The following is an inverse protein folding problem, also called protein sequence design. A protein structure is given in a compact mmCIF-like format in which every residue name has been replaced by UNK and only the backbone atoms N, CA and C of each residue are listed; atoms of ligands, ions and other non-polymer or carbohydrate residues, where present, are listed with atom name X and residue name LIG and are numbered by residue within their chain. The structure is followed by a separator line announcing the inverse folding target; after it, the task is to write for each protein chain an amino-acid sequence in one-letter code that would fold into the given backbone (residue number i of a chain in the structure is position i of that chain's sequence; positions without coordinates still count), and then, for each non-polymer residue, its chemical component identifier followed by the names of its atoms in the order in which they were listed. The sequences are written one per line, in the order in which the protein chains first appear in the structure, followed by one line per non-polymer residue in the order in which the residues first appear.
data_IF_163171996375
#
_entry.id   IF_163171996375
#
_cell.length_a   1.000
_cell.length_b   1.000
_cell.length_c   1.000
_cell.angle_alpha   90.00
_cell.angle_beta   90.00
_cell.angle_gamma   90.00
#
_symmetry.space_group_name_H-M   'P 1'
#
loop_
_entity.id
_entity.type
_entity.pdbx_description
1 polymer ?
#
# COMPACT_ATOMS: atom_id res chain seq x y z
N UNK A 1 11.64 -7.28 10.97
CA UNK A 1 12.71 -8.26 11.46
C UNK A 1 13.80 -7.47 11.87
N UNK A 2 14.10 -6.28 11.39
CA UNK A 2 15.45 -6.55 12.07
C UNK A 2 15.00 -4.68 12.82
N UNK A 3 13.93 -4.52 13.47
CA UNK A 3 13.82 -3.93 14.75
C UNK A 3 13.74 -2.13 14.03
N UNK A 4 13.92 -1.17 14.61
CA UNK A 4 13.68 0.37 14.47
C UNK A 4 15.11 0.62 13.60
N UNK A 5 15.83 -0.39 13.53
CA UNK A 5 17.20 -0.17 13.05
C UNK A 5 16.93 -0.51 11.55
N UNK A 6 16.20 -0.55 11.14
CA UNK A 6 15.84 -1.03 9.35
C UNK A 6 14.57 0.34 9.27
N UNK A 7 14.37 1.20 9.62
CA UNK A 7 13.42 1.89 9.75
C UNK A 7 13.77 3.43 8.73
N UNK A 8 13.83 3.69 7.96
CA UNK A 8 13.85 4.59 7.31
C UNK A 8 12.60 5.73 6.92
N UNK A 9 12.35 7.05 7.14
CA UNK A 9 11.24 8.09 7.19
C UNK A 9 11.68 8.90 6.14
N UNK A 10 10.55 9.19 6.02
CA UNK A 10 9.96 10.72 4.54
C UNK A 10 9.06 11.41 5.29
N UNK A 11 9.77 12.45 5.31
CA UNK A 11 8.76 13.81 5.93
C UNK A 11 8.52 14.83 4.96
N UNK A 12 7.00 14.47 5.08
CA UNK A 12 6.87 15.97 3.94
C UNK A 12 5.85 17.20 4.09
N UNK A 13 6.28 17.80 4.27
CA UNK A 13 5.56 19.04 5.20
C UNK A 13 4.69 20.11 3.94
N UNK A 14 3.68 20.21 4.26
CA UNK A 14 2.31 21.03 3.84
C UNK A 14 2.15 22.49 4.85
N UNK A 15 2.74 23.31 4.91
CA UNK A 15 2.27 24.43 5.72
C UNK A 15 2.39 25.49 5.38
N UNK A 16 1.26 26.95 5.64
CA UNK A 16 1.18 27.52 5.38
C UNK A 16 1.84 29.51 6.08
N UNK A 17 3.18 29.00 6.06
CA UNK A 17 4.23 29.81 6.64
C UNK A 17 4.21 31.09 5.63
N UNK A 18 3.88 31.55 4.83
CA UNK A 18 4.33 32.52 4.26
C UNK A 18 2.18 33.47 4.43
N UNK A 19 1.66 32.73 4.58
CA UNK A 19 0.27 33.06 4.89
C UNK A 19 -0.33 33.65 5.93
N UNK A 20 0.56 33.30 6.87
CA UNK A 20 0.04 33.68 8.44
C UNK A 20 0.97 33.62 9.59
N UNK A 21 0.98 34.97 10.45
CA UNK A 21 1.77 35.30 11.48
C UNK A 21 1.61 34.35 11.97
N UNK A 22 3.28 33.75 12.94
CA UNK A 22 3.44 32.40 13.65
C UNK A 22 3.73 31.36 13.21
N UNK A 23 3.38 30.49 12.14
CA UNK A 23 2.81 29.57 11.32
C UNK A 23 4.58 29.07 10.78
N UNK A 24 5.52 30.02 10.24
CA UNK A 24 7.01 29.38 10.95
C UNK A 24 7.69 28.96 12.50
N UNK A 25 7.11 29.37 13.07
CA UNK A 25 7.44 28.97 14.66
C UNK A 25 6.81 27.94 14.79
N UNK A 26 5.15 27.35 14.40
CA UNK A 26 5.06 26.66 14.43
C UNK A 26 5.41 25.39 13.94
N UNK A 27 5.89 25.77 12.45
CA UNK A 27 6.90 24.43 11.67
C UNK A 27 7.74 24.23 12.53
N UNK A 28 8.45 25.41 12.89
CA UNK A 28 10.05 25.00 13.54
C UNK A 28 9.42 23.85 15.14
N UNK A 29 8.80 24.02 15.98
CA UNK A 29 8.20 23.57 16.96
C UNK A 29 7.91 22.03 16.65
N UNK A 30 7.03 22.29 15.24
CA UNK A 30 6.47 20.94 14.72
C UNK A 30 7.66 19.85 14.38
N UNK A 31 8.73 20.61 13.51
CA UNK A 31 9.88 19.65 12.66
C UNK A 31 10.82 19.58 14.37
N UNK A 32 10.87 20.40 15.43
CA UNK A 32 11.96 20.19 16.39
C UNK A 32 11.26 18.59 17.15
N UNK A 33 10.30 18.74 17.25
CA UNK A 33 9.54 17.51 17.78
C UNK A 33 9.66 16.20 17.41
N UNK A 34 9.46 16.19 16.18
CA UNK A 34 9.79 14.70 15.11
C UNK A 34 10.88 14.93 15.12
N UNK A 35 11.99 15.66 15.06
CA UNK A 35 13.43 15.38 14.99
C UNK A 35 14.22 14.94 16.14
N UNK A 36 13.11 15.41 17.56
CA UNK A 36 13.75 15.00 18.82
C UNK A 36 13.24 13.49 19.08
N UNK A 37 12.08 13.10 18.39
CA UNK A 37 11.43 11.50 18.76
C UNK A 37 12.11 10.78 17.72
N UNK A 38 12.29 10.85 16.50
CA UNK A 38 13.58 10.29 15.56
C UNK A 38 14.90 9.99 16.24
N UNK A 39 15.31 11.19 16.65
CA UNK A 39 16.55 11.00 17.57
C UNK A 39 16.53 9.89 18.68
N UNK A 40 15.41 9.68 19.47
CA UNK A 40 15.34 9.28 20.67
C UNK A 40 14.98 7.21 19.90
N UNK A 41 14.47 7.36 18.94
CA UNK A 41 14.27 6.26 18.58
C UNK A 41 15.37 5.50 17.52
N UNK A 42 16.61 6.77 17.50
CA UNK A 42 17.49 6.12 16.44
C UNK A 42 16.93 5.84 14.45
N UNK A 43 15.75 6.24 14.71
CA UNK A 43 15.23 6.32 13.26
C UNK A 43 15.68 7.31 12.16
N UNK A 44 16.51 7.44 10.74
CA UNK A 44 16.86 8.69 10.18
C UNK A 44 15.53 8.77 9.38
N UNK A 45 15.95 10.19 8.92
CA UNK A 45 15.08 11.11 7.75
C UNK A 45 15.91 11.46 6.68
N UNK A 46 16.00 10.26 5.98
CA UNK A 46 16.96 10.27 4.14
C UNK A 46 16.45 12.04 3.61
N UNK A 47 14.82 11.82 3.49
CA UNK A 47 14.81 12.19 3.07
C UNK A 47 13.31 13.02 3.14
N UNK A 48 12.88 14.15 2.55
CA UNK A 48 11.48 14.72 2.58
C UNK A 48 11.19 16.04 1.66
N UNK A 49 10.08 16.44 1.68
CA UNK A 49 9.53 17.81 1.22
C UNK A 49 8.33 18.71 1.78
N UNK A 50 8.85 20.09 0.72
CA UNK A 50 8.83 20.75 2.22
C UNK A 50 7.92 21.74 1.13
N UNK A 51 6.37 22.39 1.35
CA UNK A 51 5.59 23.20 0.58
C UNK A 51 5.36 24.50 1.52
N UNK A 52 5.80 25.54 1.64
CA UNK A 52 5.83 26.52 2.41
C UNK A 52 4.28 27.26 2.46
N UNK A 53 3.50 27.66 1.44
CA UNK A 53 3.22 28.90 1.06
C UNK A 53 1.28 27.61 0.56
N UNK A 54 1.17 26.83 1.57
CA UNK A 54 -0.14 26.16 0.66
C UNK A 54 -1.56 27.21 1.24
N UNK A 55 -1.51 27.70 -0.01
CA UNK A 55 -2.92 29.21 0.09
C UNK A 55 -3.59 29.20 -1.10
N UNK A 56 -5.06 28.26 -1.48
CA UNK A 56 -5.84 28.34 -2.79
C UNK A 56 -6.54 29.88 -2.43
N UNK A 57 -6.31 30.87 -3.51
CA UNK A 57 -6.67 31.84 -3.83
C UNK A 57 -7.96 31.59 -4.97
N UNK A 58 -8.74 32.36 -4.80
CA UNK A 58 -10.07 32.44 -5.45
C UNK A 58 -10.53 33.84 -6.42
N UNK A 59 -11.02 33.72 -7.50
CA UNK A 59 -10.90 35.09 -8.40
C UNK A 59 -11.82 35.97 -7.51
N UNK A 60 -12.31 35.88 -6.79
CA UNK A 60 -13.49 36.68 -5.99
C UNK A 60 -12.64 37.50 -4.54
N UNK A 61 -11.24 37.19 -4.63
CA UNK A 61 -10.18 37.50 -3.70
C UNK A 61 -9.91 36.66 -2.36
N UNK A 62 -11.20 35.82 -2.19
CA UNK A 62 -11.52 34.71 -1.13
C UNK A 62 -10.31 34.06 -1.24
N UNK A 63 -9.92 33.82 -0.02
CA UNK A 63 -8.48 32.56 0.23
C UNK A 63 -9.01 31.50 0.90
N UNK A 64 -8.71 29.91 0.91
CA UNK A 64 -8.43 29.49 2.08
C UNK A 64 -7.24 28.48 2.07
N UNK A 65 -7.23 28.96 3.26
CA UNK A 65 -5.76 28.45 4.18
C UNK A 65 -5.45 26.77 4.52
N UNK A 66 -4.44 26.33 4.38
CA UNK A 66 -4.13 25.00 4.71
C UNK A 66 -4.00 24.75 6.15
N UNK A 67 -4.63 23.99 6.63
CA UNK A 67 -3.98 23.52 8.23
C UNK A 67 -2.24 23.21 7.82
N UNK A 68 -1.67 23.57 8.94
CA UNK A 68 0.12 22.90 8.98
C UNK A 68 -0.49 21.26 8.94
N UNK A 69 0.27 20.43 7.72
CA UNK A 69 0.58 19.34 8.25
C UNK A 69 1.55 18.31 7.46
N UNK A 70 1.73 17.52 8.37
CA UNK A 70 2.85 16.22 8.12
C UNK A 70 2.38 15.26 7.53
N UNK A 71 3.33 15.01 6.63
CA UNK A 71 2.80 12.96 6.48
C UNK A 71 4.27 12.57 6.36
N UNK A 72 4.29 11.66 7.28
CA UNK A 72 5.45 10.65 7.64
C UNK A 72 5.23 9.38 6.96
N UNK A 73 6.34 8.68 5.93
CA UNK A 73 6.14 7.26 4.93
C UNK A 73 6.91 6.72 6.04
N UNK A 74 7.17 5.88 6.04
CA UNK A 74 7.85 4.46 6.74
C UNK A 74 8.30 3.53 6.10
N UNK A 75 9.35 3.30 5.18
CA UNK A 75 10.01 2.13 4.93
C UNK A 75 10.86 1.22 5.42
N UNK A 76 10.70 0.01 5.80
CA UNK A 76 11.41 -0.99 6.83
C UNK A 76 11.52 -2.32 5.76
N UNK A 77 12.82 -2.94 6.42
CA UNK A 77 12.75 -4.14 5.39
C UNK A 77 12.04 -5.41 6.29
N UNK A 78 11.86 -5.95 5.58
CA UNK A 78 11.02 -7.36 5.78
C UNK A 78 11.62 -8.88 4.90
N UNK A 79 12.12 -9.79 6.33
CA UNK A 79 12.66 -10.75 5.85
C UNK A 79 12.38 -12.12 5.57
N UNK A 80 10.98 -11.87 6.07
CA UNK A 80 10.66 -13.19 5.18
C UNK A 80 8.86 -12.89 5.25
N UNK A 81 8.59 -12.59 3.98
CA UNK A 81 6.91 -12.03 3.40
C UNK A 81 5.79 -12.24 3.91
N UNK A 82 6.16 -13.71 4.07
CA UNK A 82 5.46 -14.89 4.68
C UNK A 82 4.79 -14.61 6.31
N UNK A 83 5.59 -13.64 6.79
CA UNK A 83 5.45 -13.16 8.59
C UNK A 83 4.85 -11.51 8.34
N UNK A 84 4.01 -11.72 7.63
CA UNK A 84 3.00 -10.67 7.74
C UNK A 84 1.90 -10.94 8.76
N UNK A 85 1.04 -9.95 9.40
CA UNK A 85 -0.08 -10.51 10.06
C UNK A 85 -1.44 -9.27 9.45
N UNK A 86 -2.45 -10.12 8.86
CA UNK A 86 -3.39 -9.55 8.18
C UNK A 86 -4.30 -8.70 9.32
N UNK A 87 -4.74 -7.45 8.86
CA UNK A 87 -5.60 -6.77 10.05
C UNK A 87 -7.35 -7.24 9.71
N UNK A 88 -7.29 -8.44 9.06
CA UNK A 88 -8.40 -9.34 8.65
C UNK A 88 -8.80 -10.40 10.19
N UNK A 89 -10.14 -10.49 10.82
CA UNK A 89 -10.35 -11.35 12.25
C UNK A 89 -10.47 -12.62 11.71
N UNK A 90 -9.64 -13.53 12.05
CA UNK A 90 -9.91 -14.87 12.39
C UNK A 90 -11.06 -15.04 13.38
N UNK A 91 -12.29 -15.81 12.44
CA UNK A 91 -13.33 -16.46 13.27
C UNK A 91 -13.41 -17.73 13.85
N UNK A 92 -12.47 -17.78 15.23
CA UNK A 92 -12.62 -19.28 16.24
C UNK A 92 -12.26 -18.21 17.09
N UNK A 93 -13.38 -18.58 17.95
CA UNK A 93 -13.81 -18.79 19.89
C UNK A 93 -12.52 -18.95 20.45
N UNK A 94 -12.04 -19.80 20.02
CA UNK A 94 -11.06 -20.02 20.93
C UNK A 94 -9.84 -19.21 20.58
N UNK A 95 -9.67 -18.18 20.79
CA UNK A 95 -8.86 -16.81 20.54
C UNK A 95 -9.23 -15.45 21.54
N UNK A 96 -8.50 -14.93 21.83
CA UNK A 96 -9.07 -13.86 22.45
C UNK A 96 -8.01 -12.28 21.88
N UNK A 97 -9.12 -11.19 21.99
CA UNK A 97 -8.57 -9.98 21.78
C UNK A 97 -8.02 -8.89 22.73
N UNK A 98 -6.65 -8.30 22.26
CA UNK A 98 -5.49 -7.89 23.38
C UNK A 98 -5.62 -6.44 22.13
N UNK A 99 -5.97 -5.08 23.53
CA UNK A 99 -5.42 -4.12 22.96
C UNK A 99 -3.73 -3.98 23.49
N UNK A 100 -2.80 -3.66 22.67
CA UNK A 100 -1.43 -2.83 23.16
C UNK A 100 -1.53 -1.18 23.15
N UNK A 101 -1.11 -0.53 24.16
CA UNK A 101 -0.78 0.66 24.50
C UNK A 101 0.73 1.21 23.71
N UNK A 102 0.94 1.99 22.82
CA UNK A 102 2.13 2.38 22.62
C UNK A 102 2.56 3.80 23.02
N UNK A 103 1.25 4.51 23.16
CA UNK A 103 1.37 5.91 24.11
C UNK A 103 1.67 6.44 25.16
N UNK A 104 1.91 5.56 26.41
CA UNK A 104 2.12 5.94 27.42
C UNK A 104 1.32 7.15 28.25
N UNK A 105 0.04 7.44 27.53
CA UNK A 105 0.02 8.78 27.80
C UNK A 105 -2.20 8.57 28.00
N UNK A 106 -2.77 9.34 28.99
CA UNK A 106 -4.27 9.56 28.86
C UNK A 106 -4.97 8.97 27.18
N UNK A 107 -5.91 8.67 27.75
CA UNK A 107 -6.91 8.37 26.39
C UNK A 107 -6.94 10.39 26.06
N UNK A 108 -7.21 11.36 24.83
CA UNK A 108 -7.32 12.40 23.97
C UNK A 108 -8.60 12.15 23.40
N UNK A 109 -8.89 13.35 22.85
CA UNK A 109 -9.79 13.33 22.01
C UNK A 109 -9.40 14.66 21.31
N UNK A 110 -8.46 15.36 21.46
CA UNK A 110 -8.18 16.14 20.13
C UNK A 110 -7.29 16.16 19.32
N UNK A 111 -8.26 16.73 17.70
CA UNK A 111 -7.20 16.46 16.88
C UNK A 111 -8.03 15.29 16.17
N UNK A 112 -8.95 14.35 16.39
CA UNK A 112 -9.19 13.09 16.52
C UNK A 112 -10.41 13.15 15.37
N UNK A 113 -11.22 12.52 14.29
CA UNK A 113 -11.80 12.18 13.47
C UNK A 113 -13.24 12.59 14.51
N UNK A 114 -13.32 11.56 15.40
CA UNK A 114 -14.59 12.11 16.36
C UNK A 114 -15.02 13.87 16.80
N UNK A 115 -13.22 14.37 17.24
CA UNK A 115 -14.14 16.03 17.57
C UNK A 115 -13.87 16.67 15.98
N UNK A 116 -13.43 16.02 14.70
CA UNK A 116 -13.46 17.39 13.86
C UNK A 116 -15.11 17.14 13.15
N UNK A 117 -15.92 15.68 13.66
CA UNK A 117 -17.36 15.30 13.11
C UNK A 117 -17.83 16.31 13.69
N UNK A 118 -17.77 16.48 15.07
CA UNK A 118 -18.39 17.90 16.11
C UNK A 118 -18.09 19.26 15.66
N UNK A 119 -17.33 19.50 14.44
CA UNK A 119 -17.19 20.93 14.32
C UNK A 119 -15.79 21.45 15.01
N UNK A 120 -15.09 20.66 16.09
CA UNK A 120 -14.13 21.03 16.93
C UNK A 120 -13.00 20.42 16.76
N UNK A 121 -11.92 20.67 17.35
CA UNK A 121 -10.25 20.06 16.94
C UNK A 121 -10.39 20.01 18.76
N UNK A 122 -10.22 20.73 19.24
CA UNK A 122 -9.64 20.43 20.82
C UNK A 122 -8.59 20.70 21.53
N UNK A 123 -8.27 20.75 22.36
CA UNK A 123 -6.52 20.99 22.93
C UNK A 123 -6.01 20.07 23.46
N UNK A 124 -6.31 19.07 23.86
CA UNK A 124 -5.72 17.90 24.74
C UNK A 124 -5.74 16.92 23.62
N UNK A 125 -4.24 16.39 22.29
CA UNK A 125 -3.93 15.70 21.57
C UNK A 125 -3.48 14.10 22.41
N UNK A 126 -3.61 13.41 21.54
CA UNK A 126 -2.53 12.16 21.78
C UNK A 126 -1.06 12.04 21.75
N UNK A 127 -0.23 11.71 22.09
CA UNK A 127 0.95 11.94 22.19
C UNK A 127 1.70 10.98 22.54
N UNK A 128 3.12 10.32 22.55
CA UNK A 128 3.77 9.51 22.73
C UNK A 128 4.51 10.38 23.47
N UNK A 129 4.20 9.57 25.26
CA UNK A 129 5.04 10.30 25.94
C UNK A 129 6.32 9.56 26.53
N UNK A 130 6.40 8.69 26.09
CA UNK A 130 8.33 7.96 26.61
C UNK A 130 8.46 7.20 25.51
N UNK A 131 9.51 7.82 24.56
CA UNK A 131 9.77 6.98 23.81
C UNK A 131 10.83 6.10 23.50
N UNK A 132 11.27 5.48 24.77
CA UNK A 132 11.64 4.08 25.11
C UNK A 132 10.52 3.11 24.96
N UNK A 133 8.92 3.28 25.55
CA UNK A 133 8.39 2.77 26.02
C UNK A 133 7.89 2.59 24.46
N UNK A 134 7.96 3.23 23.64
CA UNK A 134 7.40 2.78 22.58
C UNK A 134 8.15 2.30 21.55
N UNK A 135 9.28 2.63 21.80
CA UNK A 135 10.42 1.46 21.36
C UNK A 135 10.32 -0.28 22.09
N UNK A 136 9.95 -0.27 22.59
CA UNK A 136 9.79 -1.62 23.77
C UNK A 136 9.25 -2.32 23.10
N UNK A 137 7.28 -1.44 23.16
CA UNK A 137 6.18 -1.94 22.09
C UNK A 137 6.51 -1.88 21.20
N UNK A 138 7.18 -1.69 20.59
CA UNK A 138 7.54 -1.96 18.90
C UNK A 138 8.38 -3.22 18.86
N UNK A 139 9.34 -3.40 19.31
CA UNK A 139 10.04 -4.74 19.66
C UNK A 139 9.54 -5.92 20.02
N UNK A 140 8.64 -5.60 21.50
CA UNK A 140 7.73 -6.80 21.57
C UNK A 140 6.78 -7.29 20.70
N UNK A 141 6.22 -6.84 19.54
CA UNK A 141 5.30 -6.65 18.90
C UNK A 141 5.95 -7.34 17.59
N UNK A 142 6.83 -7.18 17.63
CA UNK A 142 8.08 -7.26 16.28
C UNK A 142 7.95 -8.72 16.76
N UNK A 143 8.86 -9.33 17.92
CA UNK A 143 8.70 -10.67 18.75
C UNK A 143 7.48 -11.58 18.62
N UNK A 144 6.83 -11.22 18.90
CA UNK A 144 5.03 -11.63 18.89
C UNK A 144 4.88 -12.03 16.71
N UNK A 145 5.03 -11.09 16.12
CA UNK A 145 5.24 -11.38 14.72
C UNK A 145 6.31 -12.81 14.14
N UNK A 146 7.21 -12.36 14.85
CA UNK A 146 8.46 -13.13 14.21
C UNK A 146 8.20 -14.56 14.80
N UNK A 147 7.50 -14.60 16.00
CA UNK A 147 7.69 -16.32 16.56
C UNK A 147 5.69 -16.65 16.21
N UNK A 148 5.19 -16.23 15.50
CA UNK A 148 3.71 -16.42 14.94
C UNK A 148 2.72 -16.44 16.11
N UNK A 149 3.01 -15.78 16.80
CA UNK A 149 1.64 -15.78 18.10
C UNK A 149 0.60 -14.67 17.86
N UNK A 150 0.69 -14.01 16.41
CA UNK A 150 -0.85 -12.87 16.23
C UNK A 150 -1.43 -13.68 15.26
N UNK A 151 -2.88 -13.84 15.28
CA UNK A 151 -3.39 -14.33 13.84
C UNK A 151 -4.04 -12.97 13.21
N UNK A 152 -4.53 -12.23 13.90
CA UNK A 152 -4.65 -10.85 12.98
C UNK A 152 -4.37 -9.38 14.05
N UNK A 153 -3.94 -8.65 13.63
CA UNK A 153 -3.52 -7.58 14.17
C UNK A 153 -3.59 -5.99 13.39
N UNK A 154 -4.28 -5.04 14.16
CA UNK A 154 -4.88 -3.61 13.67
C UNK A 154 -4.13 -2.44 14.12
N UNK A 155 -4.04 -1.40 13.61
CA UNK A 155 -3.30 -0.42 14.57
C UNK A 155 -4.38 -0.09 14.82
N UNK A 156 -4.67 1.54 16.02
CA UNK A 156 -4.72 2.51 16.21
C UNK A 156 -4.85 3.42 15.38
N UNK A 157 -6.02 4.13 14.66
CA UNK A 157 -5.47 5.43 13.88
C UNK A 157 -7.09 6.31 13.89
N UNK A 158 -6.98 6.68 12.72
CA UNK A 158 -8.39 7.81 12.80
C UNK A 158 -9.79 7.17 13.37
N UNK A 159 -10.66 7.36 14.02
CA UNK A 159 -11.69 7.17 14.59
C UNK A 159 -11.70 6.48 15.78
N UNK A 160 -9.81 5.84 16.08
CA UNK A 160 -9.79 5.29 17.13
C UNK A 160 -10.42 3.83 17.56
N UNK A 161 -10.70 3.42 19.08
CA UNK A 161 -10.27 1.45 19.35
C UNK A 161 -11.85 1.51 18.36
N UNK A 162 -13.44 1.80 18.47
CA UNK A 162 -14.01 0.98 17.55
C UNK A 162 -14.33 1.03 16.41
N UNK A 163 -13.32 1.97 15.80
CA UNK A 163 -12.97 1.63 14.20
C UNK A 163 -12.12 0.73 13.91
N UNK A 164 -11.09 0.70 14.60
CA UNK A 164 -10.26 -0.14 14.54
C UNK A 164 -11.09 -1.89 14.41
N UNK A 165 -11.69 -2.22 15.92
CA UNK A 165 -12.31 -3.19 15.65
C UNK A 165 -13.12 -3.54 14.50
N UNK A 166 -13.95 -2.54 14.25
CA UNK A 166 -15.14 -2.38 12.97
C UNK A 166 -13.90 -3.23 11.58
N UNK A 167 -13.12 -2.59 11.46
CA UNK A 167 -12.01 -2.54 10.16
C UNK A 167 -12.00 -3.77 10.45
N UNK A 168 -11.15 -4.66 11.41
CA UNK A 168 -11.08 -5.77 11.77
C UNK A 168 -11.88 -6.84 11.03
N UNK A 169 -13.10 -6.72 11.01
CA UNK A 169 -14.51 -7.44 10.98
C UNK A 169 -14.94 -6.88 9.00
N UNK A 170 -14.57 -5.56 9.01
CA UNK A 170 -15.14 -5.47 7.37
C UNK A 170 -14.94 -6.65 5.85
N UNK A 171 -13.95 -6.77 6.19
CA UNK A 171 -13.36 -7.96 5.19
C UNK A 171 -14.20 -9.28 5.14
N UNK A 172 -14.62 -9.70 6.37
CA UNK A 172 -15.42 -10.61 6.49
C UNK A 172 -16.85 -10.78 6.43
N UNK A 173 -17.47 -11.43 6.23
CA UNK A 173 -19.18 -11.84 5.74
C UNK A 173 -19.72 -12.46 7.14
N UNK A 174 -19.12 -12.94 7.64
CA UNK A 174 -19.31 -13.21 8.70
C UNK A 174 -18.83 -13.43 10.10
N UNK A 175 -19.39 -13.57 11.38
CA UNK A 175 -18.85 -13.35 12.94
C UNK A 175 -18.66 -11.94 13.40
N UNK A 176 -18.24 -11.58 14.39
CA UNK A 176 -18.12 -10.31 14.98
C UNK A 176 -17.39 -10.32 16.08
N UNK A 177 -17.70 -9.95 17.03
CA UNK A 177 -16.61 -9.81 18.06
C UNK A 177 -17.45 -9.32 19.60
N UNK A 178 -17.38 -9.88 20.72
CA UNK A 178 -18.01 -9.45 22.12
C UNK A 178 -16.74 -8.83 23.12
N UNK A 179 -16.82 -7.76 23.07
CA UNK A 179 -15.78 -6.29 23.81
C UNK A 179 -15.75 -6.03 25.24
N UNK A 180 -15.38 -6.07 26.22
CA UNK A 180 -15.73 -5.43 27.60
C UNK A 180 -14.18 -5.25 27.63
N UNK A 181 -14.81 -3.67 28.43
CA UNK A 181 -13.95 -2.34 28.42
C UNK A 181 -13.42 -2.18 29.91
N UNK A 182 -14.31 -2.97 31.18
CA UNK A 182 -13.91 -2.39 32.40
C UNK A 182 -12.59 -3.09 32.79
N UNK A 183 -11.55 -3.32 32.23
CA UNK A 183 -10.31 -3.25 32.66
C UNK A 183 -9.96 -2.12 32.11
N UNK A 184 -10.20 -1.56 31.45
CA UNK A 184 -9.47 -0.23 31.14
C UNK A 184 -9.99 0.53 32.07
N UNK A 185 -8.89 1.62 32.75
CA UNK A 185 -9.09 2.52 33.77
C UNK A 185 -9.87 3.88 33.62
N UNK A 186 -9.90 4.31 31.99
CA UNK A 186 -10.83 4.98 31.57
C UNK A 186 -12.06 5.11 31.72
N UNK A 187 -12.57 6.01 32.45
CA UNK A 187 -14.17 5.72 32.71
C UNK A 187 -15.43 6.23 31.72
N UNK A 188 -14.76 7.60 31.05
CA UNK A 188 -15.50 7.82 30.18
C UNK A 188 -15.26 7.29 28.40
N UNK A 189 -16.50 6.46 28.25
CA UNK A 189 -16.80 5.95 27.06
C UNK A 189 -16.77 6.30 25.89
N UNK A 190 -16.30 7.76 25.43
CA UNK A 190 -16.19 8.34 24.33
C UNK A 190 -14.79 8.21 24.22
N UNK A 191 -14.17 8.56 25.44
CA UNK A 191 -12.42 8.91 25.07
C UNK A 191 -11.97 7.35 24.97
N UNK A 192 -12.56 6.57 25.55
CA UNK A 192 -12.47 5.07 25.22
C UNK A 192 -12.27 4.52 23.71
N UNK A 193 -13.23 4.83 22.95
CA UNK A 193 -13.64 4.22 21.81
C UNK A 193 -13.01 5.11 20.68
N UNK A 194 -13.05 6.26 21.03
CA UNK A 194 -12.82 7.05 19.91
C UNK A 194 -11.27 7.76 20.03
N UNK A 195 -10.75 8.28 20.86
CA UNK A 195 -9.36 8.55 21.13
C UNK A 195 -7.95 7.77 20.49
N UNK A 196 -7.07 8.58 19.45
CA UNK A 196 -6.61 8.07 18.54
C UNK A 196 -5.27 7.90 19.21
N UNK A 197 -5.05 7.76 20.26
CA UNK A 197 -3.74 7.20 21.23
C UNK A 197 -2.89 5.81 20.38
N UNK A 198 -1.96 6.39 19.94
CA UNK A 198 -1.44 5.41 19.40
C UNK A 198 -1.26 3.73 20.37
N UNK A 199 -1.42 2.77 19.69
CA UNK A 199 -1.64 1.43 20.05
C UNK A 199 -1.94 0.49 19.27
N UNK A 200 -2.24 -0.58 19.72
CA UNK A 200 -3.00 -1.82 18.19
C UNK A 200 -3.96 -2.71 18.96
N UNK A 201 -4.34 -2.74 18.22
CA UNK A 201 -5.00 -4.40 18.31
C UNK A 201 -4.93 -5.91 17.81
N UNK A 202 -4.51 -6.95 18.74
CA UNK A 202 -4.39 -7.85 18.14
C UNK A 202 -5.37 -9.20 18.36
N UNK A 203 -5.15 -10.37 17.36
CA UNK A 203 -5.79 -11.21 17.83
C UNK A 203 -4.36 -12.50 18.39
N UNK A 204 -5.27 -13.17 19.19
CA UNK A 204 -4.28 -14.32 19.68
C UNK A 204 -4.76 -15.62 19.97
N UNK A 205 -4.28 -16.95 19.80
CA UNK A 205 -5.02 -18.57 19.92
C UNK A 205 -4.45 -18.20 21.46
N UNK A 206 -5.80 -18.68 22.06
CA UNK A 206 -5.97 -19.38 23.34
C UNK A 206 -4.74 -19.94 23.97
N UNK A 207 -4.04 -20.59 23.01
CA UNK A 207 -3.09 -21.84 23.08
C UNK A 207 -1.52 -20.37 23.51
N UNK A 208 -1.72 -19.73 23.42
CA UNK A 208 -0.72 -18.64 23.36
C UNK A 208 -0.62 -17.47 24.03
N UNK A 209 -1.46 -17.09 25.04
CA UNK A 209 -1.99 -16.36 25.62
C UNK A 209 -1.00 -15.97 26.96
N UNK A 210 -0.38 -17.01 27.11
CA UNK A 210 0.65 -17.32 28.26
C UNK A 210 2.06 -16.44 28.03
N UNK A 211 2.32 -17.04 26.74
CA UNK A 211 4.03 -16.43 25.92
C UNK A 211 3.79 -15.45 25.44
N UNK A 212 2.45 -14.49 25.17
CA UNK A 212 2.01 -13.72 24.80
C UNK A 212 1.98 -12.39 25.92
N UNK A 213 1.23 -12.62 26.68
CA UNK A 213 1.72 -12.24 28.46
C UNK A 213 2.90 -12.19 28.98
N UNK A 214 3.65 -12.57 28.36
CA UNK A 214 5.20 -13.40 29.72
C UNK A 214 6.06 -11.82 28.42
N UNK A 215 5.90 -12.61 27.21
CA UNK A 215 6.55 -11.54 26.16
C UNK A 215 6.59 -9.77 26.36
N UNK A 216 5.24 -9.19 26.57
CA UNK A 216 4.13 -7.93 27.05
C UNK A 216 5.11 -7.99 28.22
N UNK A 217 5.02 -8.04 29.27
CA UNK A 217 5.18 -8.41 30.93
C UNK A 217 6.43 -7.96 30.95
N UNK A 218 7.55 -8.87 30.12
CA UNK A 218 8.94 -9.03 30.31
C UNK A 218 9.50 -7.53 29.41
N UNK A 219 8.80 -7.08 28.44
CA UNK A 219 9.21 -5.46 27.65
C UNK A 219 8.67 -4.39 28.94
N UNK A 220 8.04 -4.63 29.96
CA UNK A 220 6.91 -3.58 30.29
C UNK A 220 5.77 -2.67 29.69
N UNK A 221 5.46 -3.18 28.85
CA UNK A 221 4.51 -3.05 28.07
C UNK A 221 2.92 -3.23 28.57
N UNK A 222 2.23 -1.97 28.64
CA UNK A 222 0.89 -2.31 28.74
C UNK A 222 -0.07 -3.06 27.49
N UNK A 223 -1.04 -3.83 28.44
CA UNK A 223 -1.72 -4.51 27.08
C UNK A 223 -3.46 -4.53 28.12
N UNK A 224 -4.33 -5.25 27.57
CA UNK A 224 -5.58 -4.94 27.80
C UNK A 224 -5.90 -5.95 27.49
N UNK A 225 -6.26 -7.00 27.74
CA UNK A 225 -7.85 -8.02 27.16
C UNK A 225 -8.89 -7.02 26.86
N UNK A 226 -9.25 -7.35 25.66
CA UNK A 226 -10.84 -6.51 25.56
C UNK A 226 -11.78 -7.51 25.28
N UNK A 227 -11.76 -8.75 24.59
CA UNK A 227 -12.63 -9.94 24.18
C UNK A 227 -12.08 -10.90 23.64
N UNK A 228 -13.36 -11.36 22.40
CA UNK A 228 -13.40 -12.73 21.69
C UNK A 228 -14.10 -12.07 20.56
N UNK A 229 -13.72 -13.50 20.08
CA UNK A 229 -14.50 -13.06 18.28
C UNK A 229 -16.04 -14.00 18.71
N UNK A 230 -17.18 -13.73 17.82
CA UNK A 230 -18.21 -14.18 18.26
C UNK A 230 -18.94 -14.90 16.80
N UNK A 231 -19.79 -15.74 17.00
CA UNK A 231 -20.07 -15.99 15.23
C UNK A 231 -21.46 -14.72 15.01
N UNK A 232 -21.75 -14.04 15.66
CA UNK A 232 -22.76 -12.86 15.47
C UNK A 232 -22.61 -11.94 14.52
N UNK A 233 -23.02 -11.41 13.70
CA UNK A 233 -22.28 -10.49 12.70
C UNK A 233 -22.95 -9.11 13.44
N UNK A 234 -21.88 -8.51 14.69
CA UNK A 234 -21.92 -7.47 15.13
C UNK A 234 -21.15 -7.34 16.15
N UNK A 235 -20.60 -6.11 16.62
CA UNK A 235 -19.71 -5.97 17.74
C UNK A 235 -20.54 -5.73 18.99
N UNK A 236 -20.55 -6.00 19.86
CA UNK A 236 -21.08 -5.87 21.23
C UNK A 236 -20.01 -5.76 21.95
N UNK A 237 -19.95 -4.28 22.58
CA UNK A 237 -19.13 -3.42 23.51
C UNK A 237 -19.87 -3.06 24.90
N UNK A 238 -19.19 -3.49 25.94
CA UNK A 238 -19.70 -3.33 27.44
C UNK A 238 -19.13 -2.65 28.37
N UNK A 239 -19.40 -1.85 29.18
CA UNK A 239 -18.33 -1.37 29.76
C UNK A 239 -19.24 -1.10 31.21
N UNK A 240 -19.24 -1.82 32.34
CA UNK A 240 -19.97 -1.63 33.81
C UNK A 240 -21.65 -2.20 33.24
N UNK A 241 -22.61 -1.41 33.62
CA UNK A 241 -23.89 -1.81 33.17
C UNK A 241 -24.32 -1.36 31.81
N UNK A 242 -23.49 -0.59 31.03
CA UNK A 242 -23.79 -0.43 29.40
C UNK A 242 -23.40 -0.60 29.08
N UNK A 243 -23.81 -1.28 27.32
CA UNK A 243 -23.70 -2.09 26.43
C UNK A 243 -24.29 -1.15 25.11
N UNK A 244 -23.26 -1.35 24.17
CA UNK A 244 -23.54 -0.69 22.94
C UNK A 244 -23.70 -2.21 21.86
N UNK A 245 -24.38 -2.13 20.91
CA UNK A 245 -24.21 -3.52 19.67
C UNK A 245 -23.92 -2.44 18.57
N UNK A 246 -23.07 -2.89 17.85
CA UNK A 246 -22.95 -2.14 16.23
C UNK A 246 -23.19 -3.31 15.05
N UNK A 247 -24.06 -2.96 14.09
CA UNK A 247 -24.35 -3.83 13.36
C UNK A 247 -23.09 -3.75 12.19
N UNK A 248 -22.28 -5.02 11.97
CA UNK A 248 -20.92 -4.97 11.22
C UNK A 248 -21.29 -4.35 10.08
N UNK A 249 -22.29 -4.90 9.00
CA UNK A 249 -22.38 -4.60 7.41
C UNK A 249 -23.40 -2.75 7.27
N UNK A 250 -23.68 -2.45 8.27
CA UNK A 250 -24.65 -1.43 8.62
C UNK A 250 -23.53 -0.41 8.69
N UNK A 251 -22.54 -0.52 9.77
CA UNK A 251 -21.53 0.18 9.70
C UNK A 251 -20.17 0.27 8.53
N UNK A 252 -20.29 -0.57 8.34
CA UNK A 252 -19.06 -0.73 6.88
C UNK A 252 -19.83 0.19 5.93
N UNK A 253 -21.28 0.18 5.96
CA UNK A 253 -21.57 0.70 4.76
C UNK A 253 -21.91 2.34 4.88
N UNK A 254 -21.60 2.78 6.34
CA UNK A 254 -21.34 4.29 7.07
C UNK A 254 -19.93 4.10 6.30
N UNK A 255 -19.27 3.76 6.65
CA UNK A 255 -17.63 3.75 6.59
C UNK A 255 -17.24 4.04 5.38
N UNK A 256 -17.58 3.10 4.06
CA UNK A 256 -17.68 3.24 2.86
C UNK A 256 -18.53 4.27 2.36
N UNK A 257 -19.34 4.94 3.18
CA UNK A 257 -20.45 5.81 1.85
C UNK A 257 -19.76 7.02 1.51
N UNK A 258 -18.89 7.72 2.01
CA UNK A 258 -18.33 9.00 1.87
C UNK A 258 -17.24 8.52 0.32
N UNK A 259 -16.54 7.46 0.68
CA UNK A 259 -15.78 6.94 -0.85
C UNK A 259 -16.74 7.13 -1.89
N UNK A 260 -17.93 5.87 -2.35
CA UNK A 260 -19.04 5.74 -2.55
C UNK A 260 -19.73 6.98 -3.35
N UNK A 261 -19.85 8.01 -2.52
CA UNK A 261 -20.55 9.20 -2.81
C UNK A 261 -19.54 9.91 -4.06
N UNK A 262 -17.90 9.97 -3.34
CA UNK A 262 -17.15 10.34 -4.54
C UNK A 262 -16.93 9.59 -5.72
N UNK A 263 -17.08 8.94 -5.66
CA UNK A 263 -16.52 7.34 -6.77
C UNK A 263 -18.02 7.36 -7.41
N UNK A 264 -18.64 7.59 -7.27
CA UNK A 264 -20.51 7.65 -8.13
C UNK A 264 -20.31 9.43 -9.05
N UNK A 265 -19.58 10.03 -8.71
CA UNK A 265 -19.36 11.10 -9.80
C UNK A 265 -18.37 11.19 -10.45
N UNK A 266 -17.61 9.96 -10.43
CA UNK A 266 -16.34 9.59 -11.18
C UNK A 266 -16.49 8.46 -12.16
N UNK A 267 -17.58 7.45 -11.33
CA UNK A 267 -17.47 6.69 -12.25
C UNK A 267 -18.44 6.37 -13.32
N UNK A 268 -18.52 5.88 -14.48
CA UNK A 268 -19.52 5.67 -15.65
C UNK A 268 -20.12 3.63 -15.06
N UNK A 269 -21.48 3.79 -15.76
CA UNK A 269 -21.85 2.80 -15.73
C UNK A 269 -22.75 1.44 -14.40
N UNK A 270 -22.77 2.96 -13.51
CA UNK A 270 -22.85 2.54 -11.89
C UNK A 270 -22.30 1.34 -11.38
N UNK A 271 -20.41 1.57 -11.99
CA UNK A 271 -19.55 1.22 -11.73
C UNK A 271 -19.46 1.00 -9.83
N UNK A 272 -19.64 2.11 -9.34
CA UNK A 272 -19.62 2.92 -8.25
C UNK A 272 -20.84 2.18 -7.41
N UNK A 273 -21.61 2.02 -7.94
CA UNK A 273 -22.63 1.20 -7.05
C UNK A 273 -22.54 -0.02 -6.77
N UNK A 274 -21.77 -1.14 -7.84
CA UNK A 274 -21.57 -2.18 -8.31
C UNK A 274 -20.31 -2.36 -7.25
N UNK A 275 -19.59 -1.96 -7.10
CA UNK A 275 -18.58 -1.84 -6.16
C UNK A 275 -18.88 -1.74 -4.69
N UNK A 276 -20.05 -0.66 -4.60
CA UNK A 276 -20.43 -1.03 -3.03
C UNK A 276 -20.91 -2.29 -2.62
N UNK A 277 -21.87 -3.14 -3.08
CA UNK A 277 -23.15 -3.63 -3.11
C UNK A 277 -22.15 -5.07 -3.19
N UNK A 278 -21.28 -5.23 -4.28
CA UNK A 278 -20.49 -6.55 -3.98
C UNK A 278 -19.37 -7.19 -3.10
N UNK A 279 -19.20 -6.56 -1.67
CA UNK A 279 -17.47 -6.53 -1.25
C UNK A 279 -17.82 -7.83 -0.83
N UNK A 280 -19.43 -8.34 -0.42
CA UNK A 280 -19.42 -9.96 -0.11
C UNK A 280 -19.01 -10.87 -1.11
N UNK A 281 -19.11 -10.72 -2.42
CA UNK A 281 -18.79 -11.21 -3.15
C UNK A 281 -17.34 -11.62 -3.71
N UNK A 282 -16.58 -10.85 -3.14
CA UNK A 282 -15.28 -10.87 -3.80
C UNK A 282 -14.19 -10.78 -2.79
N UNK A 283 -14.28 -12.17 -2.65
CA UNK A 283 -12.87 -12.90 -1.69
C UNK A 283 -11.80 -12.67 -2.64
N UNK A 284 -10.75 -12.19 -2.28
CA UNK A 284 -9.10 -12.31 -2.68
C UNK A 284 -8.83 -13.40 -2.14
N UNK A 285 -8.53 -14.67 -2.89
CA UNK A 285 -8.01 -15.48 -2.51
C UNK A 285 -6.57 -15.38 -3.11
N UNK A 286 -5.34 -16.12 -2.73
CA UNK A 286 -4.13 -16.22 -3.04
C UNK A 286 -3.90 -17.67 -2.51
N UNK A 287 -3.79 -18.36 -4.27
CA UNK A 287 -3.18 -19.60 -4.03
C UNK A 287 -1.74 -19.82 -4.85
N UNK A 288 -0.73 -19.98 -3.78
CA UNK A 288 0.43 -20.32 -3.91
C UNK A 288 0.55 -21.42 -4.56
N UNK A 289 1.69 -22.07 -5.06
CA UNK A 289 2.11 -23.28 -5.63
C UNK A 289 2.60 -23.96 -4.02
N UNK A 290 2.41 -25.14 -4.12
CA UNK A 290 2.58 -25.61 -2.90
C UNK A 290 3.95 -25.93 -2.56
N UNK A 291 5.14 -25.77 -3.51
CA UNK A 291 6.35 -25.77 -3.26
C UNK A 291 7.09 -24.44 -2.95
N UNK A 292 6.14 -23.53 -2.95
CA UNK A 292 6.32 -21.83 -2.89
C UNK A 292 6.97 -21.94 -1.76
N UNK A 293 8.32 -21.03 -1.58
CA UNK A 293 9.02 -21.05 0.13
C UNK A 293 9.48 -19.42 -0.35
N UNK A 294 8.88 -18.59 -1.57
CA UNK A 294 9.01 -16.79 -1.24
C UNK A 294 10.37 -16.92 -1.42
N UNK A 295 11.55 -17.56 -1.90
CA UNK A 295 13.35 -17.09 -1.50
C UNK A 295 13.70 -17.35 -3.08
N UNK A 296 14.08 -16.75 -3.49
CA UNK A 296 15.33 -16.41 -4.65
C UNK A 296 16.10 -17.46 -5.01
N UNK A 297 16.56 -18.36 -3.98
CA UNK A 297 17.62 -19.43 -4.14
C UNK A 297 16.78 -20.76 -4.73
N UNK A 298 15.14 -20.69 -4.65
CA UNK A 298 14.16 -21.63 -4.53
C UNK A 298 13.91 -21.64 -6.37
N UNK A 299 14.16 -20.36 -7.17
CA UNK A 299 14.36 -20.18 -8.36
C UNK A 299 15.97 -19.77 -9.11
N UNK A 300 16.95 -20.53 -7.95
CA UNK A 300 18.54 -20.00 -9.52
C UNK A 300 18.59 -18.37 -9.09
N UNK A 301 17.93 -17.40 -8.80
CA UNK A 301 18.32 -16.51 -8.48
C UNK A 301 19.01 -15.62 -7.72
N UNK A 302 20.32 -15.46 -8.12
CA UNK A 302 21.58 -14.92 -7.54
C UNK A 302 21.74 -13.12 -7.78
N UNK A 303 20.96 -12.31 -6.63
CA UNK A 303 20.83 -10.97 -6.79
C UNK A 303 22.29 -10.35 -6.70
N UNK A 304 23.35 -10.91 -6.35
CA UNK A 304 24.86 -10.80 -6.27
C UNK A 304 25.66 -11.08 -7.52
N UNK A 305 24.94 -11.67 -8.75
CA UNK A 305 25.77 -11.95 -9.74
C UNK A 305 26.28 -11.07 -10.21
N UNK A 306 27.51 -11.11 -10.34
CA UNK A 306 29.25 -10.24 -11.00
C UNK A 306 29.41 -10.89 -12.22
N UNK A 307 28.83 -11.98 -12.96
CA UNK A 307 29.41 -12.57 -13.99
C UNK A 307 28.45 -11.98 -14.94
N UNK A 308 28.55 -11.68 -16.22
CA UNK A 308 27.37 -11.33 -17.45
C UNK A 308 27.12 -12.72 -17.82
N UNK A 309 25.90 -12.93 -18.48
CA UNK A 309 25.36 -14.52 -18.31
C UNK A 309 25.27 -14.67 -20.53
N UNK A 310 25.84 -13.22 -21.11
CA UNK A 310 26.13 -13.63 -22.25
C UNK A 310 24.37 -13.29 -22.97
N UNK A 311 23.26 -13.27 -22.44
CA UNK A 311 21.73 -12.86 -23.13
C UNK A 311 21.42 -11.90 -22.38
N UNK A 312 21.18 -10.57 -23.63
CA UNK A 312 20.64 -9.62 -23.27
C UNK A 312 19.50 -9.34 -23.96
N UNK A 313 19.06 -8.43 -22.44
CA UNK A 313 17.71 -7.59 -22.75
C UNK A 313 17.85 -6.36 -22.77
N UNK A 314 17.06 -5.39 -23.68
CA UNK A 314 16.82 -4.09 -24.03
C UNK A 314 15.80 -3.65 -23.11
N UNK A 315 15.92 -2.44 -22.30
CA UNK A 315 14.52 -1.77 -21.71
C UNK A 315 14.62 -0.43 -23.14
N UNK A 316 13.33 -0.29 -23.86
CA UNK A 316 12.88 0.59 -24.50
C UNK A 316 12.20 1.14 -24.04
N UNK A 317 12.90 2.83 -24.11
CA UNK A 317 11.97 3.90 -23.10
C UNK A 317 12.21 4.95 -24.01
N UNK A 318 11.08 6.35 -24.24
CA UNK A 318 10.85 7.03 -24.40
C UNK A 318 10.56 8.06 -23.76
N UNK A 319 10.61 9.43 -24.04
CA UNK A 319 10.36 10.74 -22.85
C UNK A 319 9.08 10.57 -22.11
N UNK A 320 8.92 10.41 -20.62
CA UNK A 320 7.82 10.24 -20.10
C UNK A 320 7.28 9.54 -19.51
N UNK A 321 8.05 7.95 -20.13
CA UNK A 321 8.52 6.48 -19.64
C UNK A 321 9.02 6.38 -17.95
N UNK A 322 8.70 5.52 -17.62
CA UNK A 322 9.26 5.43 -16.22
C UNK A 322 9.55 3.98 -15.95
N UNK A 323 9.73 3.81 -14.34
CA UNK A 323 10.30 2.08 -14.13
C UNK A 323 11.45 1.23 -14.86
N UNK A 324 12.19 2.53 -15.42
CA UNK A 324 13.54 1.69 -16.13
C UNK A 324 14.12 1.08 -15.14
N UNK A 325 14.39 1.55 -13.92
CA UNK A 325 15.70 0.89 -13.15
C UNK A 325 14.72 -0.60 -12.01
N UNK A 326 13.80 -0.56 -11.89
CA UNK A 326 13.01 -1.60 -11.45
C UNK A 326 13.02 -2.51 -12.35
N UNK A 327 12.52 -2.36 -13.91
CA UNK A 327 12.73 -3.15 -15.15
C UNK A 327 14.09 -3.72 -14.87
N UNK A 328 15.19 -3.13 -15.07
CA UNK A 328 16.50 -3.38 -15.21
C UNK A 328 17.03 -4.45 -13.88
N UNK A 329 16.61 -4.28 -12.69
CA UNK A 329 17.25 -5.26 -11.78
C UNK A 329 15.76 -6.39 -11.58
N UNK A 330 14.87 -6.26 -12.61
CA UNK A 330 14.00 -7.23 -12.96
C UNK A 330 14.51 -8.20 -13.78
N UNK A 331 15.14 -7.48 -14.53
CA UNK A 331 15.94 -8.37 -15.80
C UNK A 331 16.97 -8.99 -15.58
N UNK A 332 17.45 -8.35 -14.52
CA UNK A 332 19.11 -8.68 -13.67
C UNK A 332 19.20 -9.93 -13.02
N UNK A 333 17.96 -9.81 -12.36
CA UNK A 333 17.69 -10.99 -11.40
C UNK A 333 17.15 -12.44 -11.85
N UNK A 334 16.24 -12.29 -13.66
CA UNK A 334 16.00 -13.26 -14.05
C UNK A 334 16.90 -13.24 -15.02
N UNK A 335 18.42 -13.26 -14.82
CA UNK A 335 19.59 -13.26 -15.34
C UNK A 335 19.29 -12.83 -16.91
N UNK A 336 19.48 -11.66 -16.85
CA UNK A 336 19.62 -10.64 -18.24
C UNK A 336 21.35 -10.06 -18.03
N UNK A 337 21.65 -9.57 -18.81
CA UNK A 337 22.61 -8.95 -19.42
C UNK A 337 22.08 -7.59 -19.70
N UNK A 338 21.28 -6.72 -18.98
CA UNK A 338 20.64 -5.46 -19.09
C UNK A 338 21.21 -4.13 -20.04
N UNK A 339 20.90 -4.19 -21.13
CA UNK A 339 20.98 -2.88 -21.27
C UNK A 339 19.97 -1.33 -21.44
N UNK A 340 20.05 -0.55 -21.19
CA UNK A 340 19.01 0.53 -21.81
C UNK A 340 19.41 1.41 -23.07
N UNK A 341 17.89 1.28 -23.60
CA UNK A 341 17.95 2.19 -25.35
C UNK A 341 16.46 3.21 -25.31
N UNK A 342 17.07 4.17 -25.53
CA UNK A 342 16.14 5.54 -26.03
C UNK A 342 15.83 4.85 -27.17
N UNK A 343 14.22 5.93 -27.39
CA UNK A 343 13.90 6.05 -29.04
C UNK A 343 14.88 6.34 -29.76
N UNK A 344 15.65 7.92 -29.41
CA UNK A 344 16.74 8.86 -29.68
C UNK A 344 17.79 7.67 -30.45
N UNK A 345 18.24 6.41 -29.65
CA UNK A 345 19.27 5.23 -29.81
C UNK A 345 18.81 4.32 -31.31
N UNK A 346 17.62 4.13 -31.38
CA UNK A 346 17.01 3.70 -32.51
C UNK A 346 16.65 4.31 -33.72
N UNK A 347 16.16 5.63 -33.24
CA UNK A 347 15.50 6.49 -34.60
C UNK A 347 17.29 7.12 -35.08
N UNK A 348 18.38 6.97 -34.57
CA UNK A 348 19.38 7.83 -34.99
C UNK A 348 20.37 6.74 -35.83
N UNK A 349 19.91 5.12 -35.60
CA UNK A 349 20.71 4.06 -35.79
C UNK A 349 21.88 3.59 -35.31
N UNK A 350 22.21 4.54 -33.91
CA UNK A 350 22.93 4.16 -33.14
C UNK A 350 22.88 2.71 -32.41
N UNK A 351 21.75 2.42 -32.08
CA UNK A 351 21.12 0.91 -31.91
C UNK A 351 20.57 0.17 -32.92
N UNK A 352 20.34 -0.78 -33.14
CA UNK A 352 19.82 -1.99 -33.95
C UNK A 352 19.37 -3.25 -33.50
N UNK A 353 19.01 -3.46 -31.87
CA UNK A 353 18.40 -4.46 -31.80
C UNK A 353 19.41 -5.73 -31.57
N UNK A 354 20.17 -6.05 -33.24
CA UNK A 354 20.70 -7.16 -33.32
C UNK A 354 21.25 -7.86 -32.34
N UNK A 355 21.80 -7.60 -30.98
CA UNK A 355 22.61 -7.95 -29.81
C UNK A 355 21.79 -8.35 -29.14
N UNK A 356 20.60 -8.24 -29.20
CA UNK A 356 19.74 -8.12 -27.78
C UNK A 356 18.49 -9.61 -28.12
N UNK A 357 18.17 -10.49 -27.25
CA UNK A 357 17.10 -10.98 -27.24
C UNK A 357 15.95 -11.12 -26.22
N UNK A 358 15.70 -9.91 -25.65
CA UNK A 358 14.73 -9.69 -24.99
C UNK A 358 14.09 -8.16 -25.18
N UNK A 359 13.40 -7.55 -25.45
CA UNK A 359 13.12 -6.53 -25.57
C UNK A 359 11.64 -6.14 -24.26
N UNK A 360 11.95 -5.10 -23.27
CA UNK A 360 10.99 -4.45 -22.41
C UNK A 360 10.41 -3.48 -22.66
N UNK A 361 9.22 -2.55 -23.50
CA UNK A 361 8.88 -1.20 -23.22
C UNK A 361 8.17 -1.28 -22.26
N UNK A 362 8.83 0.18 -21.27
CA UNK A 362 8.74 0.60 -20.09
C UNK A 362 7.16 1.11 -20.17
N UNK A 363 6.96 1.04 -18.42
CA UNK A 363 5.33 1.98 -18.66
C UNK A 363 5.41 3.63 -18.34
N UNK A 364 4.89 4.28 -17.56
CA UNK A 364 4.53 5.49 -17.51
C UNK A 364 3.86 6.50 -18.79
N UNK A 365 4.13 7.43 -19.39
CA UNK A 365 3.29 8.18 -19.93
C UNK A 365 4.04 9.08 -21.48
N UNK A 366 4.27 8.04 -21.88
CA UNK A 366 5.48 8.59 -23.33
C UNK A 366 4.93 9.75 -23.99
N UNK A 367 5.76 10.45 -24.43
CA UNK A 367 5.55 11.81 -24.64
C UNK A 367 3.82 12.52 -24.13
N UNK A 368 3.83 12.32 -23.01
CA UNK A 368 2.76 12.52 -21.93
C UNK A 368 1.14 12.67 -22.60
N UNK A 369 1.39 11.29 -23.34
CA UNK A 369 0.21 11.03 -24.19
C UNK A 369 -0.80 11.76 -24.82
N UNK A 370 -0.22 12.81 -25.42
CA UNK A 370 -0.75 13.72 -25.77
C UNK A 370 -1.68 13.46 -27.35
N UNK A 371 -1.47 12.74 -28.37
CA UNK A 371 -2.04 12.14 -28.85
C UNK A 371 -2.70 10.43 -28.55
N UNK A 372 -2.63 10.70 -27.52
CA UNK A 372 -3.63 9.32 -26.60
C UNK A 372 -2.56 8.09 -26.50
N UNK A 373 -3.01 7.62 -25.48
CA UNK A 373 -1.76 6.08 -24.89
C UNK A 373 -0.76 5.73 -26.31
N UNK A 374 0.45 6.11 -25.80
CA UNK A 374 1.07 5.13 -26.62
C UNK A 374 1.33 6.13 -27.85
N UNK A 375 0.83 6.38 -28.74
CA UNK A 375 0.54 6.72 -29.79
C UNK A 375 1.55 7.55 -30.45
N UNK A 376 2.17 8.62 -29.81
CA UNK A 376 3.18 9.35 -30.05
C UNK A 376 4.50 8.58 -30.27
N UNK A 377 4.49 7.50 -29.36
CA UNK A 377 5.70 6.53 -29.21
C UNK A 377 5.44 5.31 -30.04
N UNK A 378 4.19 4.73 -31.11
CA UNK A 378 4.28 4.08 -31.47
C UNK A 378 4.31 5.02 -33.19
N UNK A 379 4.41 6.38 -33.11
CA UNK A 379 4.85 7.11 -34.45
C UNK A 379 5.71 6.99 -34.42
N UNK A 380 6.78 7.04 -33.28
CA UNK A 380 8.59 7.28 -33.46
C UNK A 380 8.85 5.70 -34.33
N UNK A 381 7.95 5.00 -34.17
CA UNK A 381 8.67 3.48 -34.65
C UNK A 381 8.27 3.14 -35.98
N UNK A 382 6.95 3.68 -36.07
CA UNK A 382 6.08 3.80 -37.67
C UNK A 382 6.77 4.59 -38.44
N UNK A 383 7.35 5.96 -38.42
CA UNK A 383 7.32 7.14 -39.41
C UNK A 383 8.94 7.06 -39.35
N UNK A 384 9.63 6.76 -38.74
CA UNK A 384 10.80 6.48 -39.06
C UNK A 384 11.78 5.29 -39.27
N UNK A 385 12.01 5.38 -40.69
CA UNK A 385 12.97 4.03 -40.99
C UNK A 385 14.16 3.01 -40.34
N UNK A 386 14.93 3.77 -39.66
CA UNK A 386 15.95 3.36 -38.87
C UNK A 386 14.91 2.19 -37.49
N UNK A 387 14.13 2.99 -37.08
CA UNK A 387 14.14 2.72 -36.06
C UNK A 387 12.56 1.22 -36.06
N UNK A 388 11.75 1.64 -37.27
CA UNK A 388 10.88 0.67 -37.87
C UNK A 388 11.65 -0.76 -37.91
N UNK A 389 12.87 -0.24 -39.03
CA UNK A 389 14.05 -1.37 -39.61
C UNK A 389 14.33 -2.32 -38.67
N UNK A 390 14.95 -1.67 -37.29
CA UNK A 390 15.45 -2.53 -36.01
C UNK A 390 14.45 -3.11 -35.44
N UNK A 391 13.05 -2.77 -35.52
CA UNK A 391 12.21 -3.60 -34.67
C UNK A 391 11.50 -4.39 -35.85
N UNK A 392 11.13 -4.63 -37.41
CA UNK A 392 10.96 -5.43 -38.07
C UNK A 392 12.09 -6.73 -38.09
N UNK A 393 13.50 -6.14 -38.01
CA UNK A 393 14.80 -6.78 -37.84
C UNK A 393 14.17 -8.27 -36.89
N UNK A 394 14.66 -7.32 -35.52
CA UNK A 394 13.88 -7.73 -34.24
C UNK A 394 13.01 -8.96 -34.41
N UNK A 395 11.60 -8.79 -34.48
CA UNK A 395 10.57 -9.73 -34.22
C UNK A 395 10.51 -10.85 -35.84
N UNK A 396 11.47 -10.63 -36.88
CA UNK A 396 11.59 -11.33 -37.49
C UNK A 396 12.85 -12.85 -37.25
N UNK A 397 13.48 -12.55 -35.77
CA UNK A 397 14.07 -13.70 -35.17
C UNK A 397 13.29 -14.43 -34.56
N UNK A 398 13.73 -15.59 -34.36
CA UNK A 398 13.42 -16.69 -33.63
C UNK A 398 13.85 -16.60 -32.05
N UNK A 399 14.80 -16.30 -31.71
CA UNK A 399 15.46 -15.96 -30.83
C UNK A 399 15.50 -14.92 -29.78
N UNK A 400 14.23 -14.37 -29.83
CA UNK A 400 13.84 -13.40 -29.25
C UNK A 400 12.62 -13.26 -28.26
N UNK A 401 12.35 -12.31 -27.53
CA UNK A 401 11.08 -12.41 -26.53
C UNK A 401 10.76 -10.74 -26.43
N UNK A 402 9.85 -10.40 -26.13
CA UNK A 402 9.34 -9.29 -25.59
C UNK A 402 8.22 -9.01 -24.94
N UNK A 403 8.18 -7.72 -24.01
CA UNK A 403 7.13 -7.74 -22.74
C UNK A 403 6.93 -5.93 -22.46
N UNK A 404 5.38 -5.53 -22.47
CA UNK A 404 5.13 -4.19 -22.53
C UNK A 404 4.53 -3.93 -21.18
N UNK A 405 4.93 -3.22 -20.70
CA UNK A 405 4.48 -2.84 -19.25
C UNK A 405 3.69 -1.81 -19.03
N UNK A 406 2.58 -1.65 -18.93
CA UNK A 406 1.63 -0.83 -18.98
C UNK A 406 1.28 0.33 -20.45
N UNK A 407 2.15 1.57 -20.10
CA UNK A 407 2.03 2.11 -21.63
C UNK A 407 3.06 1.28 -22.91
N UNK A 408 3.72 0.63 -22.36
CA UNK A 408 4.63 -0.31 -23.28
C UNK A 408 3.38 -1.02 -23.71
N UNK A 409 2.77 -2.08 -23.14
CA UNK A 409 1.63 -2.60 -23.15
C UNK A 409 0.61 -1.63 -24.21
N UNK A 410 0.19 -0.82 -24.01
CA UNK A 410 -0.33 -0.19 -25.10
C UNK A 410 0.26 0.39 -26.29
N UNK A 411 1.58 0.53 -26.24
CA UNK A 411 2.28 0.49 -26.92
C UNK A 411 2.40 -0.37 -28.24
N UNK A 412 2.79 -1.91 -27.38
CA UNK A 412 2.62 -3.13 -28.58
C UNK A 412 1.41 -3.50 -29.19
N UNK A 413 0.50 -3.02 -28.47
CA UNK A 413 -1.14 -2.88 -29.05
C UNK A 413 -1.51 -1.99 -30.45
N UNK A 414 -0.34 -0.77 -30.25
CA UNK A 414 -0.48 -0.03 -31.24
C UNK A 414 0.38 -0.27 -32.68
N UNK A 415 1.23 -0.79 -32.05
CA UNK A 415 2.10 -1.81 -32.98
C UNK A 415 1.69 -2.83 -33.83
N UNK A 416 0.78 -3.38 -33.26
CA UNK A 416 0.07 -4.89 -33.12
C UNK A 416 1.18 -5.89 -33.02
N UNK A 417 1.72 -5.80 -31.84
CA UNK A 417 3.12 -7.41 -31.77
C UNK A 417 2.56 -8.04 -30.99
N UNK A 418 0.94 -8.07 -30.61
CA UNK A 418 0.57 -9.52 -29.64
C UNK A 418 0.19 -10.32 -30.25
N UNK A 419 -0.67 -9.71 -31.88
CA UNK A 419 -1.27 -10.53 -32.39
C UNK A 419 -1.47 -10.60 -33.96
N UNK A 420 0.07 -10.56 -34.66
CA UNK A 420 0.12 -9.83 -35.91
C UNK A 420 -0.53 -10.50 -36.66
N UNK A 421 -0.86 -11.85 -36.50
CA UNK A 421 -1.19 -12.77 -37.61
C UNK A 421 -2.66 -12.96 -37.45
N UNK A 422 -3.61 -11.75 -36.70
CA UNK A 422 -5.13 -11.93 -36.65
C UNK A 422 -5.68 -10.70 -37.36
N UNK A 423 -6.39 -11.22 -38.01
CA UNK A 423 -6.98 -10.56 -39.35
C UNK A 423 -7.75 -9.03 -38.73
N UNK A 424 -8.18 -9.00 -37.60
CA UNK A 424 -8.67 -7.82 -36.84
C UNK A 424 -7.45 -7.28 -35.77
N UNK A 425 -7.10 -6.34 -35.88
CA UNK A 425 -5.94 -5.66 -35.00
C UNK A 425 -6.88 -5.06 -33.40
N UNK A 426 -6.18 -5.67 -32.21
CA UNK A 426 -7.15 -5.20 -31.07
C UNK A 426 -6.38 -3.76 -30.88
N UNK A 427 -7.15 -3.48 -29.55
CA UNK A 427 -7.47 -1.57 -29.56
C UNK A 427 -7.40 -1.51 -27.97
N UNK A 428 -6.52 -1.05 -27.28
CA UNK A 428 -7.14 -0.55 -25.88
C UNK A 428 -8.01 0.54 -25.79
N UNK A 429 -9.05 0.27 -25.25
CA UNK A 429 -10.15 1.14 -24.92
C UNK A 429 -10.31 1.57 -23.40
N UNK A 430 -11.39 2.52 -23.18
CA UNK A 430 -11.47 2.80 -22.02
C UNK A 430 -12.40 1.57 -21.54
N UNK A 431 -12.24 1.24 -20.36
CA UNK A 431 -12.88 0.26 -19.23
C UNK A 431 -14.50 1.08 -18.96
N UNK A 432 -15.52 -0.07 -18.56
CA UNK A 432 -16.65 0.58 -18.33
C UNK A 432 -17.11 1.65 -17.47
N UNK A 433 -16.07 1.62 -16.26
CA UNK A 433 -15.93 2.60 -15.16
C UNK A 433 -15.54 4.44 -16.00
N UNK A 434 -14.90 4.08 -17.17
CA UNK A 434 -14.42 5.21 -17.11
C UNK A 434 -13.24 5.84 -16.70
N UNK A 435 -12.72 5.87 -15.66
CA UNK A 435 -11.60 5.87 -14.81
C UNK A 435 -10.29 4.68 -14.62
N UNK A 436 -9.65 5.35 -14.24
CA UNK A 436 -8.25 4.39 -13.60
C UNK A 436 -8.76 3.72 -12.52
N UNK A 437 -8.72 1.85 -12.89
CA UNK A 437 -9.32 1.15 -11.64
C UNK A 437 -7.90 0.43 -11.09
N UNK A 438 -7.76 1.01 -9.82
CA UNK A 438 -6.62 0.51 -8.82
C UNK A 438 -7.02 -0.34 -7.83
N UNK A 439 -6.70 -1.61 -8.16
CA UNK A 439 -7.42 -2.51 -7.11
C UNK A 439 -6.07 -3.99 -7.01
N UNK A 440 -6.52 -4.77 -6.03
CA UNK A 440 -5.80 -6.64 -6.12
C UNK A 440 -6.97 -6.81 -6.79
N UNK A 441 -6.95 -7.77 -7.66
CA UNK A 441 -7.23 -8.85 -8.47
C UNK A 441 -6.83 -10.16 -8.62
N UNK A 442 -7.59 -10.95 -8.29
CA UNK A 442 -7.22 -12.66 -8.55
C UNK A 442 -7.62 -12.50 -10.28
N UNK A 443 -6.13 -13.34 -11.01
CA UNK A 443 -5.70 -13.89 -12.16
C UNK A 443 -5.99 -15.09 -12.30
N UNK A 444 -6.37 -15.96 -13.18
CA UNK A 444 -5.96 -17.25 -13.69
C UNK A 444 -5.39 -17.52 -15.26
N UNK A 445 -3.99 -17.89 -14.91
CA UNK A 445 -3.25 -18.44 -16.26
C UNK A 445 -3.89 -19.38 -16.78
N UNK A 446 -4.72 -19.73 -17.75
CA UNK A 446 -5.13 -20.70 -18.69
C UNK A 446 -3.66 -21.29 -19.39
N UNK A 447 -3.99 -22.72 -19.58
CA UNK A 447 -3.07 -23.50 -20.34
C UNK A 447 -2.85 -22.37 -21.82
N UNK A 448 -1.23 -22.11 -21.92
CA UNK A 448 -0.94 -21.33 -23.23
C UNK A 448 0.41 -22.03 -23.56
N UNK A 449 1.13 -21.33 -24.67
CA UNK A 449 2.53 -21.32 -25.55
C UNK A 449 2.82 -20.64 -25.23
N UNK A 450 2.82 -19.21 -24.16
CA UNK A 450 4.15 -18.35 -23.61
C UNK A 450 5.23 -19.04 -23.10
N UNK A 451 6.23 -18.38 -23.49
CA UNK A 451 7.79 -18.97 -22.92
C UNK A 451 7.76 -18.18 -21.56
N UNK A 452 7.12 -17.02 -21.16
CA UNK A 452 6.79 -16.59 -19.92
C UNK A 452 6.17 -17.22 -18.72
N UNK A 453 4.88 -17.79 -19.49
CA UNK A 453 3.61 -17.58 -18.62
C UNK A 453 3.41 -19.08 -18.53
N UNK A 454 3.60 -20.15 -19.37
CA UNK A 454 3.36 -21.57 -19.61
C UNK A 454 3.63 -22.36 -18.46
N UNK A 455 4.90 -21.96 -17.22
CA UNK A 455 4.92 -22.75 -16.22
C UNK A 455 4.34 -21.99 -15.02
N UNK A 456 3.27 -21.24 -15.39
CA UNK A 456 2.55 -20.39 -14.30
C UNK A 456 0.93 -21.47 -14.58
N UNK A 457 0.77 -21.93 -15.51
CA UNK A 457 -0.27 -22.44 -15.94
C UNK A 457 -1.26 -23.47 -14.96
N UNK A 458 -2.11 -23.11 -14.83
CA UNK A 458 -3.08 -23.91 -13.75
C UNK A 458 -3.34 -23.07 -12.39
N UNK A 459 -2.43 -22.13 -12.39
CA UNK A 459 -2.44 -20.88 -11.30
C UNK A 459 -3.51 -19.78 -11.26
#
# INVERSE_FOLDING_TARGET
DEGLDSVSLSANWMWPCRSQEGEDARLYTAVKALSDFCCSLQINVPTGKDSLSMTQKYPDGSKVISPGTVIVSAGGEVSDVKKVVSPVLVNNEKTTIYHIDFSFDNLKLGGSAFAQTLGKVGDEVPSVQDAEYFRDAFLAVQELVNKGLILAGHDISAGGLITTLLEMCFANVEGGMEINLDKIKEQDLIKILFAENPGIVIQVSDKHKEAVKQILEDAGVGYVKLGKPTDERHILVSKGDVTYQFGIDYMRDVWYSTSYLLDRKQSMNGCAKKRFENYKMQPVEFAFMPDFKGKFSQYGINPDRRTPSGIRAAIIREKGTNGEREMAYSLYLAGFDVKDVTMTDLISGRETLEDVNMIVYCGGFSNSDVLGSAKGWAGAFLFNPKAKEALDKYYAREDTLSLGVCNGCQLMMELNLINPEHKKNGKMLHNDSHKFESRFLGVTVPTNRSVMLGSLSGS
#
